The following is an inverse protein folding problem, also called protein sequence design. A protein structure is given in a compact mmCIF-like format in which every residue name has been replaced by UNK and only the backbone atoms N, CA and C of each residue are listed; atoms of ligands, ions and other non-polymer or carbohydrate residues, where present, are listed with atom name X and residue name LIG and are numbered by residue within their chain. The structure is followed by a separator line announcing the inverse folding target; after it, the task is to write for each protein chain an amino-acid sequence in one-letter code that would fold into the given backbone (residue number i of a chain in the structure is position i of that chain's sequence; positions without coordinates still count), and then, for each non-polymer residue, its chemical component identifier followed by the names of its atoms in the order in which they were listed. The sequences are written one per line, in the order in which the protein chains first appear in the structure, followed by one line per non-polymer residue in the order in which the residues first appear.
data_IF_844257029804
#
_entry.id   IF_844257029804
#
_cell.length_a   1.000
_cell.length_b   1.000
_cell.length_c   1.000
_cell.angle_alpha   90.00
_cell.angle_beta   90.00
_cell.angle_gamma   90.00
#
_symmetry.space_group_name_H-M   'P 1'
#
loop_
_entity.id
_entity.type
_entity.pdbx_description
1 polymer ?
#
# COMPACT_ATOMS: atom_id res chain seq x y z
N UNK A 1 -2.38 9.11 -21.20
CA UNK A 1 -1.56 10.12 -22.07
C UNK A 1 -0.22 9.32 -22.35
N UNK A 2 -0.94 9.13 -23.73
CA UNK A 2 0.54 8.38 -24.45
C UNK A 2 1.53 9.53 -24.59
N UNK A 3 2.78 8.77 -23.93
CA UNK A 3 4.03 9.60 -24.38
C UNK A 3 4.77 9.49 -26.32
N UNK A 4 4.23 10.52 -27.05
CA UNK A 4 5.47 10.14 -28.34
C UNK A 4 6.39 9.91 -27.69
N UNK A 5 6.71 9.19 -28.51
CA UNK A 5 8.32 8.86 -28.60
C UNK A 5 9.35 9.66 -29.52
N UNK A 6 9.78 10.53 -28.60
CA UNK A 6 10.65 11.57 -29.20
C UNK A 6 11.81 10.47 -29.61
N UNK A 7 12.24 10.50 -31.27
CA UNK A 7 13.75 9.71 -31.55
C UNK A 7 14.91 10.75 -31.39
N UNK A 8 15.53 10.37 -30.31
CA UNK A 8 16.69 10.92 -30.58
C UNK A 8 17.50 10.91 -31.45
N UNK A 9 17.93 12.39 -32.56
CA UNK A 9 18.45 11.80 -33.14
C UNK A 9 20.21 11.48 -32.86
N UNK A 10 21.24 10.70 -33.94
CA UNK A 10 22.21 10.09 -33.81
C UNK A 10 23.44 11.24 -33.29
N UNK A 11 24.28 10.96 -32.48
CA UNK A 11 24.74 12.03 -31.52
C UNK A 11 24.40 13.17 -30.73
N UNK A 12 23.21 13.05 -30.49
CA UNK A 12 22.11 13.60 -29.43
C UNK A 12 21.80 13.35 -27.98
N UNK A 13 21.88 13.44 -26.95
CA UNK A 13 21.24 13.23 -26.00
C UNK A 13 20.21 14.16 -25.35
N UNK A 14 18.82 13.68 -24.61
CA UNK A 14 18.23 14.78 -24.33
C UNK A 14 18.32 14.66 -22.76
N UNK A 15 18.40 15.98 -22.19
CA UNK A 15 18.35 16.15 -20.93
C UNK A 15 17.12 16.19 -20.00
N UNK A 16 16.93 16.40 -18.79
CA UNK A 16 15.57 16.31 -18.15
C UNK A 16 14.71 17.38 -18.04
N UNK A 17 15.13 18.30 -19.26
CA UNK A 17 14.10 19.27 -19.66
C UNK A 17 13.64 19.42 -21.05
N UNK A 18 14.57 17.70 -21.96
CA UNK A 18 13.25 17.63 -23.08
C UNK A 18 14.37 18.36 -24.38
N UNK A 19 15.87 18.73 -23.88
CA UNK A 19 16.60 19.91 -24.85
C UNK A 19 17.64 18.61 -25.36
N UNK A 20 17.87 18.78 -26.97
CA UNK A 20 18.60 17.95 -27.02
C UNK A 20 19.94 18.91 -27.29
N UNK A 21 20.75 17.86 -26.56
CA UNK A 21 22.36 18.32 -26.23
C UNK A 21 23.41 17.30 -27.66
N UNK A 22 24.09 18.11 -28.09
CA UNK A 22 25.53 17.47 -28.97
C UNK A 22 26.13 16.30 -28.00
N UNK A 23 25.77 15.10 -27.96
CA UNK A 23 26.87 14.04 -27.27
C UNK A 23 28.21 14.82 -26.37
N UNK A 24 29.21 15.23 -27.68
CA UNK A 24 30.72 15.90 -27.28
C UNK A 24 30.58 17.02 -26.20
N UNK A 25 29.79 17.56 -25.91
CA UNK A 25 29.15 18.88 -25.27
C UNK A 25 28.80 17.87 -23.85
N UNK A 26 28.57 17.31 -23.34
CA UNK A 26 28.10 16.85 -21.89
C UNK A 26 29.39 16.38 -21.71
N UNK A 27 30.40 16.01 -20.67
CA UNK A 27 31.10 16.09 -19.60
C UNK A 27 31.02 14.28 -19.32
N UNK A 28 32.33 14.42 -20.13
CA UNK A 28 32.28 12.46 -19.40
C UNK A 28 32.11 11.40 -18.35
N UNK A 29 31.73 12.49 -17.63
CA UNK A 29 31.22 12.39 -16.31
C UNK A 29 29.87 11.59 -16.31
N UNK A 30 29.54 12.70 -16.73
CA UNK A 30 27.77 12.63 -16.66
C UNK A 30 27.29 11.09 -18.18
N UNK A 31 27.74 11.77 -18.91
CA UNK A 31 27.88 10.81 -19.84
C UNK A 31 28.01 9.06 -19.18
N UNK A 32 29.17 8.76 -18.54
CA UNK A 32 29.83 7.89 -17.51
C UNK A 32 28.06 7.38 -16.58
N UNK A 33 28.14 8.43 -16.21
CA UNK A 33 26.63 8.31 -15.23
C UNK A 33 25.56 8.13 -15.66
N UNK A 34 25.00 8.33 -16.73
CA UNK A 34 24.13 7.85 -18.01
C UNK A 34 24.12 6.49 -18.15
N UNK A 35 25.27 6.23 -18.86
CA UNK A 35 25.17 4.72 -18.77
C UNK A 35 24.71 3.67 -17.80
N UNK A 36 25.61 3.67 -16.70
CA UNK A 36 26.02 3.45 -15.31
C UNK A 36 24.24 3.07 -14.93
N UNK A 37 23.51 4.47 -15.04
CA UNK A 37 22.30 4.60 -14.57
C UNK A 37 21.45 3.68 -15.32
N UNK A 38 21.50 3.82 -16.42
CA UNK A 38 20.81 3.16 -17.51
C UNK A 38 20.83 1.81 -17.32
N UNK A 39 22.11 0.90 -17.78
CA UNK A 39 22.40 -0.43 -17.24
C UNK A 39 21.45 -0.73 -15.72
N UNK A 40 21.88 0.08 -14.90
CA UNK A 40 20.87 -0.40 -13.48
C UNK A 40 19.60 -1.04 -13.89
N UNK A 41 19.29 0.12 -14.34
CA UNK A 41 17.78 0.35 -14.64
C UNK A 41 17.32 -0.88 -15.43
N UNK A 42 17.89 -1.39 -16.03
CA UNK A 42 17.71 -1.75 -17.37
C UNK A 42 17.28 -3.54 -16.50
N UNK A 43 18.55 -3.77 -15.96
CA UNK A 43 18.96 -4.99 -14.27
C UNK A 43 17.46 -4.88 -13.70
N UNK A 44 17.11 -3.70 -12.85
CA UNK A 44 16.03 -3.75 -11.83
C UNK A 44 14.59 -4.06 -12.81
N UNK A 45 14.66 -3.49 -13.85
CA UNK A 45 13.14 -3.56 -14.76
C UNK A 45 13.07 -5.30 -15.39
N UNK A 46 13.99 -5.71 -15.73
CA UNK A 46 14.24 -7.18 -15.32
C UNK A 46 13.71 -8.16 -14.89
N UNK A 47 14.20 -8.04 -13.43
CA UNK A 47 13.74 -7.98 -12.13
C UNK A 47 12.73 -8.26 -11.87
N UNK A 48 11.84 -7.05 -12.20
CA UNK A 48 10.45 -6.50 -11.81
C UNK A 48 9.84 -7.29 -12.44
N UNK A 49 9.91 -7.25 -13.85
CA UNK A 49 8.80 -8.09 -14.27
C UNK A 49 9.14 -9.94 -14.10
N UNK A 50 10.48 -10.25 -13.90
CA UNK A 50 10.19 -11.80 -13.32
C UNK A 50 9.38 -11.93 -11.66
N UNK A 51 9.31 -10.84 -10.91
CA UNK A 51 8.28 -10.88 -10.06
C UNK A 51 7.22 -10.91 -9.96
N UNK A 52 7.19 -10.05 -11.37
CA UNK A 52 5.48 -9.72 -11.73
C UNK A 52 4.75 -10.93 -12.58
N UNK A 53 6.01 -11.80 -13.04
CA UNK A 53 5.01 -12.77 -13.57
C UNK A 53 5.49 -14.21 -12.49
N UNK A 54 6.07 -14.29 -12.06
CA UNK A 54 5.93 -14.93 -10.22
C UNK A 54 5.05 -14.75 -10.13
N UNK A 55 4.69 -13.76 -9.05
CA UNK A 55 3.16 -13.46 -8.77
C UNK A 55 2.56 -13.68 -9.63
N UNK A 56 2.02 -13.38 -10.82
CA UNK A 56 1.11 -14.00 -11.45
C UNK A 56 0.74 -15.58 -11.17
N UNK A 57 1.91 -15.75 -11.77
CA UNK A 57 1.76 -17.62 -11.23
C UNK A 57 1.34 -18.18 -10.17
N UNK A 58 2.17 -17.94 -8.72
CA UNK A 58 1.72 -18.11 -7.53
C UNK A 58 -0.05 -17.85 -7.20
N UNK A 59 -0.54 -17.27 -7.39
CA UNK A 59 -1.64 -16.86 -7.02
C UNK A 59 -2.90 -17.51 -8.04
N UNK A 60 -2.62 -17.62 -9.31
CA UNK A 60 -2.90 -18.48 -10.31
C UNK A 60 -3.11 -20.00 -9.79
N UNK A 61 -2.12 -20.91 -9.62
CA UNK A 61 -1.56 -22.07 -9.01
C UNK A 61 -2.21 -21.79 -7.97
N UNK A 62 -2.57 -21.21 -6.98
CA UNK A 62 -3.37 -21.06 -5.66
C UNK A 62 -4.83 -21.05 -5.66
N UNK A 63 -4.81 -20.21 -6.60
CA UNK A 63 -6.57 -20.13 -6.93
C UNK A 63 -6.85 -21.71 -7.18
N UNK A 64 -6.16 -22.45 -8.44
CA UNK A 64 -6.42 -23.52 -9.16
C UNK A 64 -7.00 -24.49 -7.66
N UNK A 65 -5.50 -24.29 -6.82
CA UNK A 65 -5.42 -25.87 -6.21
C UNK A 65 -6.82 -25.25 -4.68
N UNK A 66 -6.82 -24.47 -4.46
CA UNK A 66 -7.89 -24.09 -3.68
C UNK A 66 -9.35 -24.55 -4.06
N UNK A 67 -9.60 -24.21 -5.31
CA UNK A 67 -10.89 -24.96 -6.48
C UNK A 67 -11.29 -25.74 -6.73
N UNK A 68 -9.71 -26.77 -6.92
CA UNK A 68 -9.71 -28.30 -7.02
C UNK A 68 -10.34 -29.29 -5.85
N UNK A 69 -9.51 -28.46 -4.30
CA UNK A 69 -9.13 -29.19 -3.29
C UNK A 69 -11.46 -28.79 -2.63
N UNK A 70 -11.57 -27.99 -3.15
CA UNK A 70 -13.17 -27.62 -2.60
C UNK A 70 -14.07 -28.76 -3.35
N UNK A 71 -13.88 -28.90 -4.68
CA UNK A 71 -14.42 -29.39 -5.52
C UNK A 71 -14.57 -30.64 -4.78
N UNK A 72 -13.63 -31.47 -4.74
CA UNK A 72 -13.35 -32.80 -4.23
C UNK A 72 -14.16 -33.24 -2.89
N UNK A 73 -14.84 -32.06 -2.08
CA UNK A 73 -15.64 -32.38 -0.85
C UNK A 73 -16.74 -31.91 -1.80
N UNK A 74 -17.06 -31.76 -2.62
CA UNK A 74 -18.69 -30.94 -2.78
C UNK A 74 -18.91 -29.75 -2.16
N UNK A 75 -17.79 -28.92 -1.93
CA UNK A 75 -17.90 -27.28 -1.54
C UNK A 75 -18.13 -26.16 -2.58
N UNK A 76 -19.15 -25.30 -2.63
CA UNK A 76 -18.93 -24.80 -3.88
C UNK A 76 -17.79 -23.45 -2.98
N UNK A 77 -17.11 -23.00 -3.18
CA UNK A 77 -16.16 -21.97 -3.02
C UNK A 77 -16.26 -20.35 -3.48
N UNK A 78 -17.47 -19.80 -2.56
CA UNK A 78 -18.01 -18.54 -3.80
C UNK A 78 -16.99 -17.26 -3.46
N UNK A 79 -16.12 -17.83 -4.61
CA UNK A 79 -14.54 -17.21 -4.32
C UNK A 79 -13.66 -17.09 -3.22
N UNK A 80 -12.56 -17.03 -4.01
CA UNK A 80 -11.39 -17.50 -2.66
C UNK A 80 -11.75 -16.30 -2.08
N UNK A 81 -12.62 -16.10 -0.88
CA UNK A 81 -12.29 -15.02 0.28
C UNK A 81 -11.67 -15.74 1.40
N UNK A 82 -10.63 -15.36 2.01
CA UNK A 82 -10.08 -15.68 3.16
C UNK A 82 -8.87 -15.52 2.86
N UNK A 83 -8.03 -15.45 4.10
CA UNK A 83 -6.45 -15.72 4.47
C UNK A 83 -6.19 -17.19 3.81
N UNK A 84 -5.31 -18.00 3.77
CA UNK A 84 -5.40 -19.17 3.54
C UNK A 84 -3.70 -19.51 3.46
N UNK A 85 -3.53 -20.31 4.15
CA UNK A 85 -2.30 -21.25 4.52
C UNK A 85 -1.89 -22.74 3.51
N UNK A 86 -1.03 -22.73 2.81
CA UNK A 86 -0.34 -23.86 2.14
C UNK A 86 0.30 -24.25 2.52
N UNK A 87 0.65 -26.20 3.27
CA UNK A 87 1.91 -26.60 3.45
C UNK A 87 2.31 -27.63 2.23
N UNK A 88 3.50 -27.74 2.48
CA UNK A 88 3.91 -28.52 2.38
C UNK A 88 3.53 -30.09 2.74
N UNK A 89 3.54 -31.61 1.90
CA UNK A 89 3.13 -32.88 2.69
C UNK A 89 4.11 -32.98 3.40
N UNK A 90 5.55 -33.00 3.51
CA UNK A 90 6.60 -32.85 4.16
C UNK A 90 6.23 -31.57 5.77
N UNK A 91 5.51 -30.85 5.61
CA UNK A 91 5.66 -29.87 6.36
C UNK A 91 6.35 -28.54 6.45
N UNK A 92 7.71 -29.14 5.26
CA UNK A 92 9.04 -28.45 5.11
C UNK A 92 9.18 -26.54 4.83
N UNK A 93 7.58 -26.22 3.83
CA UNK A 93 7.60 -25.34 3.22
C UNK A 93 5.54 -25.03 3.65
N UNK A 94 5.53 -23.77 3.78
CA UNK A 94 4.33 -23.18 3.79
C UNK A 94 3.97 -21.79 2.59
N UNK A 95 3.27 -21.84 2.15
CA UNK A 95 2.38 -20.55 1.33
C UNK A 95 1.60 -19.69 2.39
N UNK A 96 1.72 -18.53 2.79
CA UNK A 96 0.62 -17.67 2.84
C UNK A 96 -0.28 -17.06 2.25
N UNK A 97 -1.35 -16.97 1.87
CA UNK A 97 -1.85 -16.12 0.96
C UNK A 97 -3.16 -15.59 1.78
N UNK A 98 -2.58 -13.65 2.25
CA UNK A 98 -3.50 -12.97 2.61
C UNK A 98 -3.98 -11.65 1.60
N UNK A 99 -5.97 -11.73 1.98
CA UNK A 99 -6.45 -10.55 1.11
C UNK A 99 -7.08 -9.18 2.30
N UNK A 100 -6.11 -8.16 2.02
CA UNK A 100 -6.48 -6.87 2.96
C UNK A 100 -7.47 -6.13 2.09
N UNK A 101 -8.93 -5.88 2.98
CA UNK A 101 -9.18 -4.77 1.73
C UNK A 101 -8.66 -3.37 2.04
N UNK A 102 -8.30 -2.49 0.88
CA UNK A 102 -8.63 -1.14 0.73
C UNK A 102 -9.16 -0.31 0.90
N UNK A 103 -9.22 -0.13 1.75
CA UNK A 103 -10.90 1.64 2.57
C UNK A 103 -10.26 2.38 2.28
N UNK A 104 -10.95 3.47 1.82
CA UNK A 104 -11.12 4.81 1.77
C UNK A 104 -12.22 5.18 2.40
N UNK A 105 -12.03 6.61 2.34
CA UNK A 105 -13.65 7.66 3.22
C UNK A 105 -14.12 8.21 2.13
N UNK A 106 -15.33 8.31 1.73
CA UNK A 106 -16.31 9.36 1.25
C UNK A 106 -16.39 10.82 1.58
N UNK A 107 -17.31 11.35 1.16
CA UNK A 107 -17.44 12.91 1.96
C UNK A 107 -18.17 12.83 3.22
N UNK A 108 -18.80 11.45 3.87
CA UNK A 108 -18.78 11.71 4.98
C UNK A 108 -18.16 12.02 5.89
N UNK A 109 -16.67 11.54 5.73
CA UNK A 109 -15.57 11.64 6.81
C UNK A 109 -15.63 13.25 6.85
N UNK A 110 -15.40 13.96 5.66
CA UNK A 110 -15.43 15.58 5.77
C UNK A 110 -16.42 16.37 6.89
N UNK A 111 -18.44 15.88 6.68
CA UNK A 111 -18.87 15.92 7.95
C UNK A 111 -18.75 15.87 9.00
N UNK A 112 -18.10 14.46 9.18
CA UNK A 112 -17.80 14.42 10.44
C UNK A 112 -16.64 14.59 11.19
N UNK A 113 -15.96 15.52 10.40
CA UNK A 113 -14.66 16.31 10.89
C UNK A 113 -15.24 17.66 11.37
N UNK A 114 -15.87 18.80 10.80
CA UNK A 114 -16.79 19.51 11.12
C UNK A 114 -17.64 19.22 12.45
N UNK A 115 -18.40 18.18 12.35
CA UNK A 115 -19.32 17.99 13.94
C UNK A 115 -18.11 18.05 14.61
N UNK A 116 -16.87 17.55 14.83
CA UNK A 116 -15.91 17.02 15.93
C UNK A 116 -15.42 18.53 16.35
N UNK A 117 -14.78 19.40 15.24
CA UNK A 117 -14.33 20.57 15.65
C UNK A 117 -15.39 21.67 15.86
N UNK A 118 -16.65 21.68 15.42
CA UNK A 118 -17.71 22.16 16.30
C UNK A 118 -17.52 21.74 18.20
N UNK A 119 -17.50 20.33 17.99
CA UNK A 119 -17.33 20.32 19.66
C UNK A 119 -16.44 20.24 20.23
N UNK A 120 -14.96 20.24 19.63
CA UNK A 120 -13.80 20.61 20.22
C UNK A 120 -14.13 22.39 20.52
N UNK A 121 -14.12 22.65 19.48
CA UNK A 121 -14.30 24.47 19.99
C UNK A 121 -15.24 24.63 21.27
N UNK A 122 -16.12 24.07 21.60
CA UNK A 122 -16.93 24.37 22.91
C UNK A 122 -16.32 24.03 23.69
N UNK A 123 -15.43 22.21 23.68
CA UNK A 123 -15.25 21.97 24.70
C UNK A 123 -13.75 22.80 25.22
N UNK A 124 -12.91 23.58 24.30
CA UNK A 124 -12.11 24.03 25.17
C UNK A 124 -12.27 25.61 24.43
N UNK A 125 -13.42 26.07 25.06
CA UNK A 125 -13.56 27.51 25.61
C UNK A 125 -12.97 27.75 27.02
N UNK A 126 -12.31 28.78 27.12
CA UNK A 126 -11.84 29.11 27.79
C UNK A 126 -10.54 28.17 28.73
N UNK A 127 -10.68 27.09 27.77
CA UNK A 127 -8.89 26.47 27.96
C UNK A 127 -7.83 27.47 27.14
N UNK A 128 -6.70 27.31 28.00
CA UNK A 128 -5.14 28.23 27.85
C UNK A 128 -4.80 28.31 26.00
N UNK A 129 -4.50 29.12 25.51
CA UNK A 129 -4.35 29.21 24.31
C UNK A 129 -2.82 28.58 24.04
N UNK A 130 -2.67 28.10 24.50
CA UNK A 130 -1.09 26.84 24.24
C UNK A 130 -1.77 25.09 24.34
N UNK A 131 -3.12 25.18 24.96
CA UNK A 131 -3.65 24.08 24.47
C UNK A 131 -4.85 24.01 24.10
N UNK A 132 -5.38 24.79 23.35
CA UNK A 132 -6.22 24.60 22.43
C UNK A 132 -5.38 24.81 21.07
N UNK A 133 -4.40 25.70 20.78
CA UNK A 133 -3.27 25.15 19.46
C UNK A 133 -2.74 23.88 19.77
N UNK A 134 -2.55 22.75 20.99
CA UNK A 134 -2.17 21.87 20.83
C UNK A 134 -3.26 20.79 20.41
N UNK A 135 -4.68 20.92 20.94
CA UNK A 135 -5.58 20.31 20.66
C UNK A 135 -6.23 20.59 18.98
N UNK A 136 -6.14 21.53 18.64
CA UNK A 136 -6.41 22.01 17.25
C UNK A 136 -5.11 21.02 15.92
N UNK A 137 -4.29 21.77 16.59
CA UNK A 137 -3.21 20.76 15.65
C UNK A 137 -2.51 19.56 16.14
N UNK A 138 -3.44 18.80 16.77
CA UNK A 138 -3.63 16.81 16.48
C UNK A 138 -4.72 16.74 15.54
N UNK A 139 -5.51 17.66 14.99
CA UNK A 139 -6.39 17.31 14.22
C UNK A 139 -6.22 17.97 12.52
N UNK A 140 -5.26 18.65 12.38
CA UNK A 140 -4.32 19.35 11.09
C UNK A 140 -4.75 17.98 9.93
N UNK A 141 -4.70 18.52 9.05
CA UNK A 141 -4.51 18.09 7.73
C UNK A 141 -3.17 17.58 7.40
N UNK A 142 -2.85 16.60 6.65
CA UNK A 142 -1.09 16.48 6.15
C UNK A 142 -1.55 17.55 5.39
N UNK A 143 0.35 18.12 4.53
CA UNK A 143 0.89 18.85 4.03
C UNK A 143 0.05 18.55 2.86
N UNK A 144 -0.74 17.99 1.96
CA UNK A 144 -1.65 18.15 0.42
C UNK A 144 -2.48 18.42 0.90
N UNK A 145 -3.25 18.75 2.63
CA UNK A 145 -4.76 18.76 2.84
C UNK A 145 -5.14 18.02 2.97
N UNK A 146 -4.86 16.64 2.74
CA UNK A 146 -5.93 14.99 3.16
C UNK A 146 -5.99 15.02 4.44
N UNK A 147 -7.32 14.41 4.86
CA UNK A 147 -7.60 13.75 6.46
C UNK A 147 -6.27 12.89 6.80
N UNK A 148 -5.95 13.27 7.86
CA UNK A 148 -5.14 11.96 8.75
C UNK A 148 -6.09 10.54 9.06
N UNK A 149 -6.97 9.82 7.91
CA UNK A 149 -7.66 8.81 8.62
C UNK A 149 -7.00 7.94 9.89
N UNK A 150 -6.10 7.53 10.05
CA UNK A 150 -5.59 6.93 10.89
C UNK A 150 -5.60 7.64 12.12
N UNK A 151 -5.42 8.86 12.41
CA UNK A 151 -5.75 9.69 13.24
C UNK A 151 -7.44 9.86 13.82
N UNK A 152 -8.09 10.12 12.39
CA UNK A 152 -9.59 9.78 12.69
C UNK A 152 -10.38 8.83 13.20
N UNK A 153 -9.42 7.63 12.88
CA UNK A 153 -10.38 6.20 13.47
C UNK A 153 -9.61 5.69 14.71
N UNK A 154 -8.47 6.06 15.02
CA UNK A 154 -8.07 6.22 16.59
C UNK A 154 -9.34 7.26 17.29
N UNK A 155 -9.92 8.05 17.28
CA UNK A 155 -11.10 9.07 18.25
C UNK A 155 -12.27 7.86 18.17
N UNK A 156 -12.06 7.00 17.53
CA UNK A 156 -13.25 6.10 17.91
C UNK A 156 -13.41 4.72 19.02
N UNK A 157 -11.63 4.75 19.67
CA UNK A 157 -11.90 4.22 20.82
C UNK A 157 -11.76 5.15 21.76
N UNK A 158 -12.38 6.18 21.77
CA UNK A 158 -12.78 7.26 23.01
C UNK A 158 -14.00 6.94 23.52
N UNK A 159 -13.86 6.23 24.58
CA UNK A 159 -15.74 6.23 24.90
C UNK A 159 -16.40 7.64 25.39
N UNK A 160 -16.54 8.43 24.68
CA UNK A 160 -17.51 9.96 24.80
C UNK A 160 -18.50 9.66 24.60
N UNK A 161 -19.67 10.10 25.82
CA UNK A 161 -20.61 9.74 25.95
C UNK A 161 -21.56 10.64 25.29
N UNK A 162 -20.90 12.20 24.70
CA UNK A 162 -21.76 12.93 24.23
C UNK A 162 -22.14 12.87 22.56
N UNK A 163 -23.81 13.17 22.64
CA UNK A 163 -24.52 12.17 21.57
C UNK A 163 -24.14 13.13 20.48
N UNK A 164 -23.53 14.06 20.14
CA UNK A 164 -22.99 14.46 18.85
C UNK A 164 -21.66 13.87 18.91
N UNK A 165 -21.21 13.36 19.60
CA UNK A 165 -19.52 13.12 19.32
C UNK A 165 -19.95 11.60 18.74
N UNK A 166 -21.27 10.85 19.21
CA UNK A 166 -21.34 9.52 18.59
C UNK A 166 -21.88 9.65 17.70
N UNK A 167 -22.61 10.82 17.26
CA UNK A 167 -22.84 11.36 15.47
C UNK A 167 -21.72 11.23 14.74
N UNK A 168 -20.79 11.85 14.86
CA UNK A 168 -19.93 12.15 13.83
C UNK A 168 -18.75 10.64 14.32
N UNK A 169 -18.81 9.90 14.87
CA UNK A 169 -18.10 8.13 14.98
C UNK A 169 -18.79 7.52 14.00
N UNK A 170 -20.25 7.68 13.99
CA UNK A 170 -21.23 7.10 13.34
C UNK A 170 -20.88 7.77 11.55
N UNK A 171 -20.78 8.77 11.66
CA UNK A 171 -20.98 8.92 10.28
C UNK A 171 -19.00 8.82 9.45
N UNK A 172 -18.31 8.93 10.42
CA UNK A 172 -16.64 8.12 10.01
C UNK A 172 -17.18 6.63 9.37
N UNK A 173 -17.88 5.96 10.72
CA UNK A 173 -17.76 4.60 10.53
C UNK A 173 -18.39 4.07 8.84
N UNK A 174 -19.84 5.08 8.68
CA UNK A 174 -20.77 4.77 7.40
C UNK A 174 -20.05 5.75 5.96
N UNK A 175 -18.81 6.71 6.57
CA UNK A 175 -18.31 6.66 5.23
C UNK A 175 -17.13 5.94 4.57
N UNK A 176 -16.95 4.34 5.41
CA UNK A 176 -15.97 3.69 4.97
C UNK A 176 -16.16 2.81 3.95
N UNK A 177 -15.53 3.19 2.53
CA UNK A 177 -15.80 2.23 1.31
C UNK A 177 -14.79 1.40 1.17
N UNK A 178 -14.91 -0.30 0.40
CA UNK A 178 -14.13 -0.48 0.16
C UNK A 178 -13.89 -0.67 -1.26
N UNK A 179 -12.53 0.21 -1.69
CA UNK A 179 -12.77 0.12 -2.89
C UNK A 179 -11.79 -0.98 -4.10
N UNK A 180 -11.68 -1.76 -3.34
CA UNK A 180 -10.26 -3.00 -3.76
C UNK A 180 -9.82 -3.52 -2.72
N UNK A 181 -9.31 -4.90 -3.41
CA UNK A 181 -8.60 -5.96 -2.11
C UNK A 181 -7.04 -6.40 -2.61
N UNK A 182 -6.16 -6.04 -2.02
CA UNK A 182 -4.86 -6.11 -2.03
C UNK A 182 -4.21 -7.63 -1.82
N UNK A 183 -4.02 -8.55 -2.61
CA UNK A 183 -3.69 -10.01 -2.10
C UNK A 183 -2.03 -10.20 -2.04
N UNK A 184 -1.67 -10.32 -0.65
CA UNK A 184 -0.46 -10.62 -0.37
C UNK A 184 -0.06 -12.13 -0.06
N UNK A 185 1.32 -12.46 -0.46
CA UNK A 185 1.72 -14.01 -0.43
C UNK A 185 3.31 -13.91 0.15
N UNK A 186 2.91 -14.71 1.17
CA UNK A 186 4.46 -14.88 1.52
C UNK A 186 4.99 -16.47 1.86
N UNK A 187 6.30 -16.43 2.00
CA UNK A 187 6.44 -17.73 1.71
C UNK A 187 7.86 -18.40 2.79
N UNK A 188 7.86 -19.30 3.63
CA UNK A 188 8.50 -19.98 4.67
C UNK A 188 8.98 -21.55 4.56
N UNK A 189 10.14 -21.35 5.07
CA UNK A 189 11.00 -22.45 4.97
C UNK A 189 10.93 -23.06 7.01
N UNK A 190 11.21 -24.20 6.87
CA UNK A 190 11.02 -24.45 8.55
C UNK A 190 12.47 -24.81 8.77
N UNK A 191 12.67 -24.23 10.46
CA UNK A 191 14.00 -24.46 10.58
C UNK A 191 14.26 -25.73 11.55
N UNK A 192 14.80 -26.34 10.59
CA UNK A 192 14.92 -27.58 11.18
C UNK A 192 14.12 -28.78 11.41
N UNK A 193 13.85 -29.47 12.77
CA UNK A 193 13.08 -30.00 12.76
C UNK A 193 11.81 -29.09 14.05
N UNK A 194 12.43 -27.85 14.03
CA UNK A 194 11.47 -26.90 14.97
C UNK A 194 10.33 -26.85 14.40
N UNK A 195 9.59 -26.21 15.46
CA UNK A 195 8.08 -25.74 14.83
C UNK A 195 8.61 -24.48 14.29
N UNK A 196 9.63 -23.73 14.40
CA UNK A 196 9.87 -22.19 13.40
C UNK A 196 10.27 -22.13 12.30
N UNK A 197 9.53 -21.07 11.36
CA UNK A 197 9.45 -20.95 9.80
C UNK A 197 10.03 -19.34 9.87
N UNK A 198 11.07 -19.70 8.80
CA UNK A 198 11.93 -18.31 8.65
C UNK A 198 11.07 -18.15 7.19
N UNK A 199 10.96 -17.00 7.22
CA UNK A 199 10.42 -16.52 5.96
C UNK A 199 11.48 -16.42 4.81
N UNK A 200 11.12 -16.90 3.54
CA UNK A 200 12.04 -16.56 2.12
C UNK A 200 11.71 -15.24 1.81
N UNK A 201 12.21 -14.19 2.10
CA UNK A 201 12.50 -13.37 1.53
C UNK A 201 12.12 -12.17 -0.04
N UNK A 202 11.49 -12.26 -0.81
CA UNK A 202 11.67 -11.38 -1.64
C UNK A 202 11.75 -9.87 -1.83
N UNK A 203 12.13 -8.98 -0.41
CA UNK A 203 12.91 -7.86 -1.02
C UNK A 203 14.05 -7.74 -0.72
N UNK A 204 14.90 -7.19 -1.74
CA UNK A 204 16.14 -7.04 -2.10
C UNK A 204 16.87 -6.14 -0.86
N UNK A 205 16.28 -5.68 0.08
CA UNK A 205 17.02 -5.20 1.56
C UNK A 205 17.42 -6.22 2.42
N UNK A 206 16.64 -7.22 2.60
CA UNK A 206 16.46 -8.33 3.37
C UNK A 206 17.10 -9.42 3.24
N UNK A 207 17.36 -9.76 1.37
CA UNK A 207 18.31 -10.88 0.78
C UNK A 207 19.79 -11.15 1.18
#
# INVERSE_FOLDING_TARGET
MTQAATTIPTGYMQDARGRLIREEMVKPIDRTRDQIVGELVALAKRQSQALAEFKKRVFGDAEAFISMSAEEYGAKVGGAKGNVTLFSFDGRYKVQIARAENITFDERLQAAKVMIDELLAEWTLGARPELQAIIQGAFETDKEGNLNTGRILSLRRLDIQDPRWKKAMYAISDSVQVIGTKAYVRFYERVGDSEEYRPISLDIAKI
#
